data_IF_862719221579
#
_entry.id   IF_862719221579
#
_cell.length_a   1.000
_cell.length_b   1.000
_cell.length_c   1.000
_cell.angle_alpha   90.00
_cell.angle_beta   90.00
_cell.angle_gamma   90.00
#
_symmetry.space_group_name_H-M   'P 1'
#
loop_
_entity.id
_entity.type
_entity.pdbx_description
1 polymer ?
#
# COMPACT_ATOMS: atom_id res chain seq x y z
N UNK A 1 37.87 -70.09 -4.39
CA UNK A 1 36.77 -69.71 -3.20
C UNK A 1 36.22 -68.35 -3.65
N UNK A 2 37.18 -67.80 -4.60
CA UNK A 2 36.33 -66.43 -5.21
C UNK A 2 34.53 -66.36 -5.75
N UNK A 3 34.56 -67.51 -6.28
CA UNK A 3 33.36 -67.55 -6.84
C UNK A 3 32.31 -67.73 -6.31
N UNK A 4 32.36 -68.24 -5.16
CA UNK A 4 31.28 -68.40 -3.82
C UNK A 4 30.81 -67.81 -3.18
N UNK A 5 32.11 -66.38 -2.93
CA UNK A 5 31.98 -65.41 -2.37
C UNK A 5 31.80 -64.56 -2.61
N UNK A 6 31.47 -63.96 -4.11
CA UNK A 6 30.55 -63.39 -4.71
C UNK A 6 29.29 -63.80 -5.20
N UNK A 7 28.75 -65.01 -5.11
CA UNK A 7 27.33 -65.44 -5.58
C UNK A 7 27.00 -65.18 -3.60
N UNK A 8 27.30 -65.83 -3.10
CA UNK A 8 26.75 -65.57 -1.84
C UNK A 8 26.42 -63.68 -1.76
N UNK A 9 27.64 -62.58 -1.75
CA UNK A 9 27.42 -61.54 -1.36
C UNK A 9 26.28 -61.01 -2.59
N UNK A 10 26.11 -61.18 -3.74
CA UNK A 10 25.44 -60.79 -4.84
C UNK A 10 23.85 -61.14 -4.31
N UNK A 11 23.52 -63.09 -3.96
CA UNK A 11 22.37 -63.07 -3.29
C UNK A 11 21.91 -61.95 -1.79
N UNK A 12 22.73 -61.69 -1.04
CA UNK A 12 22.32 -60.84 0.04
C UNK A 12 21.93 -59.31 -0.28
N UNK A 13 22.78 -58.64 -1.32
CA UNK A 13 22.44 -57.71 -1.90
C UNK A 13 20.96 -57.51 -2.70
N UNK A 14 20.45 -58.66 -3.69
CA UNK A 14 19.02 -58.96 -3.87
C UNK A 14 18.01 -59.19 -2.49
N UNK A 15 18.47 -59.93 -1.86
CA UNK A 15 17.40 -60.09 -0.64
C UNK A 15 16.85 -58.70 -0.03
N UNK A 16 18.60 -57.40 0.09
CA UNK A 16 18.41 -56.51 1.11
C UNK A 16 17.49 -56.03 0.14
N UNK A 17 17.37 -55.45 -1.33
CA UNK A 17 17.10 -54.58 -2.45
C UNK A 17 15.72 -54.85 -1.95
N UNK A 18 14.88 -56.46 -2.22
CA UNK A 18 14.04 -57.29 -2.09
C UNK A 18 13.17 -56.43 -0.70
N UNK A 19 13.76 -56.27 0.03
CA UNK A 19 13.28 -56.02 1.61
C UNK A 19 13.14 -54.59 1.92
N UNK A 20 13.61 -53.85 1.57
CA UNK A 20 14.17 -52.14 0.76
C UNK A 20 12.40 -52.02 0.27
N UNK A 21 12.20 -52.99 -0.76
CA UNK A 21 11.43 -52.48 -1.82
C UNK A 21 9.88 -52.79 -1.06
N UNK A 22 9.76 -54.09 -0.80
CA UNK A 22 8.23 -54.31 0.07
C UNK A 22 7.87 -53.24 1.65
N UNK A 23 9.73 -52.76 1.93
CA UNK A 23 9.14 -51.82 3.60
C UNK A 23 8.92 -50.30 3.06
N UNK A 24 9.61 -49.93 2.10
CA UNK A 24 9.38 -48.38 1.54
C UNK A 24 8.79 -47.74 0.35
N UNK A 25 8.72 -49.09 -0.44
CA UNK A 25 7.97 -48.66 -1.75
C UNK A 25 6.78 -49.30 -1.82
N UNK A 26 6.90 -50.71 -1.71
CA UNK A 26 5.92 -50.85 -2.11
C UNK A 26 4.49 -50.42 -1.34
N UNK A 27 3.94 -50.04 -2.45
CA UNK A 27 2.67 -49.01 -1.96
C UNK A 27 1.32 -49.98 -1.49
N UNK A 28 1.01 -50.26 -0.22
CA UNK A 28 -0.29 -50.66 0.50
C UNK A 28 -1.08 -50.77 0.04
N UNK A 29 -2.45 -51.34 0.14
CA UNK A 29 -3.77 -51.28 -0.62
C UNK A 29 -4.18 -50.10 0.78
N UNK A 30 -3.55 -49.76 2.07
CA UNK A 30 -4.26 -49.18 3.17
C UNK A 30 -3.33 -47.98 3.12
N UNK A 31 -2.03 -47.45 2.15
CA UNK A 31 -1.27 -46.13 1.59
C UNK A 31 -2.39 -45.73 0.85
N UNK A 32 -2.96 -46.45 -0.71
CA UNK A 32 -3.60 -46.19 -1.10
C UNK A 32 -5.18 -45.53 -0.80
N UNK A 33 -5.36 -46.30 -0.25
CA UNK A 33 -6.55 -46.09 0.50
C UNK A 33 -6.73 -45.03 1.09
N UNK A 34 -5.57 -44.25 1.94
CA UNK A 34 -5.91 -43.09 2.90
C UNK A 34 -4.93 -42.11 2.17
N UNK A 35 -4.95 -42.70 0.94
CA UNK A 35 -4.68 -41.23 -0.37
C UNK A 35 -5.27 -40.98 -1.39
N UNK A 36 -6.54 -42.06 -1.07
CA UNK A 36 -8.11 -41.45 -1.71
C UNK A 36 -8.85 -40.52 -0.74
N UNK A 37 -8.66 -41.11 0.56
CA UNK A 37 -9.10 -40.03 1.34
C UNK A 37 -8.83 -38.99 1.52
N UNK A 38 -7.44 -38.58 1.42
CA UNK A 38 -6.94 -37.10 1.33
C UNK A 38 -7.36 -36.63 0.03
N UNK A 39 -7.55 -37.40 -0.89
CA UNK A 39 -7.88 -37.34 -2.27
C UNK A 39 -9.31 -36.31 -2.11
N UNK A 40 -10.03 -37.12 -1.78
CA UNK A 40 -11.97 -37.13 -1.34
C UNK A 40 -11.92 -35.66 -0.48
N UNK A 41 -11.13 -35.76 0.61
CA UNK A 41 -10.75 -34.48 1.73
C UNK A 41 -10.48 -33.43 0.68
N UNK A 42 -9.92 -33.59 0.10
CA UNK A 42 -9.25 -32.17 -0.82
C UNK A 42 -10.38 -32.00 -1.83
N UNK A 43 -10.93 -32.77 -2.53
CA UNK A 43 -12.39 -32.14 -3.34
C UNK A 43 -13.05 -31.97 -2.56
N UNK A 44 -13.54 -32.28 -1.26
CA UNK A 44 -14.28 -31.66 -0.70
C UNK A 44 -14.02 -30.08 -0.14
N UNK A 45 -13.18 -30.01 0.13
CA UNK A 45 -12.64 -28.65 0.64
C UNK A 45 -12.40 -27.78 -0.96
N UNK A 46 -12.28 -28.08 -1.78
CA UNK A 46 -12.09 -27.80 -3.32
C UNK A 46 -14.05 -27.45 -3.83
N UNK A 47 -14.42 -27.94 -3.16
CA UNK A 47 -16.06 -27.95 -3.35
C UNK A 47 -16.33 -26.13 -3.33
N UNK A 48 -16.68 -25.91 -3.96
CA UNK A 48 -17.10 -24.23 -4.64
C UNK A 48 -18.26 -23.77 -3.24
N UNK A 49 -18.55 -24.03 -2.17
CA UNK A 49 -18.89 -23.82 -1.21
C UNK A 49 -18.34 -23.95 0.14
N UNK A 50 -17.28 -24.50 -0.06
CA UNK A 50 -16.26 -25.09 1.46
C UNK A 50 -15.76 -23.04 1.97
N UNK A 51 -15.37 -22.49 1.25
CA UNK A 51 -15.32 -20.77 1.11
C UNK A 51 -16.14 -20.46 1.33
N UNK A 52 -17.74 -20.75 1.34
CA UNK A 52 -19.32 -20.25 1.39
C UNK A 52 -19.20 -20.28 2.68
N UNK A 53 -18.85 -21.22 3.30
CA UNK A 53 -19.18 -21.60 4.85
C UNK A 53 -18.01 -21.12 6.01
N UNK A 54 -16.76 -21.14 5.38
CA UNK A 54 -15.42 -20.99 6.06
C UNK A 54 -14.28 -20.14 5.16
N UNK A 55 -14.42 -19.19 5.27
CA UNK A 55 -13.40 -18.33 5.06
C UNK A 55 -12.16 -18.93 5.31
N UNK A 56 -11.39 -18.98 4.11
CA UNK A 56 -9.80 -19.68 4.19
C UNK A 56 -8.84 -18.12 4.79
N UNK A 57 -8.33 -18.35 6.00
CA UNK A 57 -7.25 -17.93 6.27
C UNK A 57 -6.12 -17.89 7.22
N UNK A 58 -5.33 -17.06 6.45
CA UNK A 58 -3.73 -16.94 6.40
C UNK A 58 -2.76 -15.95 7.14
N UNK A 59 -2.09 -15.98 8.35
CA UNK A 59 -1.34 -15.51 8.46
C UNK A 59 -0.01 -15.12 8.27
N UNK A 60 0.48 -14.16 7.65
CA UNK A 60 1.78 -14.41 7.01
C UNK A 60 2.88 -13.06 7.53
N UNK A 61 3.94 -13.29 7.54
CA UNK A 61 5.00 -12.50 8.33
C UNK A 61 6.10 -11.96 7.05
N UNK A 62 6.30 -10.50 7.74
CA UNK A 62 7.55 -9.97 6.46
C UNK A 62 6.54 -10.43 4.69
N UNK A 63 5.81 -9.77 4.56
CA UNK A 63 5.03 -9.90 3.48
C UNK A 63 5.57 -8.96 2.34
N UNK A 64 6.27 -9.34 1.54
CA UNK A 64 6.54 -8.38 0.31
C UNK A 64 5.02 -8.76 -0.75
N UNK A 65 4.64 -7.55 -1.23
CA UNK A 65 3.43 -7.92 -2.95
C UNK A 65 3.66 -6.45 -3.34
N UNK A 66 3.54 -6.83 -5.18
CA UNK A 66 3.37 -6.14 -5.45
C UNK A 66 1.85 -6.15 -6.24
N UNK A 67 1.10 -4.32 -5.85
CA UNK A 67 -0.12 -4.21 -6.46
C UNK A 67 0.42 -3.71 -7.74
N UNK A 68 -0.71 -4.15 -8.93
CA UNK A 68 -0.38 -3.98 -10.12
C UNK A 68 -1.31 -2.59 -10.37
N UNK A 69 -1.16 -1.44 -11.10
CA UNK A 69 -2.31 -0.84 -11.37
C UNK A 69 -2.21 -0.45 -12.41
N UNK A 70 -3.24 -0.80 -13.32
CA UNK A 70 -3.28 -0.27 -14.78
C UNK A 70 -4.03 -1.48 -16.06
N UNK A 71 -4.31 -1.12 -16.77
CA UNK A 71 -4.62 -1.64 -18.52
C UNK A 71 -3.69 -1.34 -19.31
N UNK A 72 -3.00 -2.20 -20.04
CA UNK A 72 -2.02 -2.46 -21.29
C UNK A 72 -1.27 -1.03 -21.69
N UNK A 73 -0.04 -1.26 -21.07
CA UNK A 73 1.26 -0.85 -21.80
C UNK A 73 1.53 0.46 -21.15
N UNK A 74 0.63 0.71 -19.53
CA UNK A 74 1.34 1.46 -18.86
C UNK A 74 0.87 1.03 -17.29
N UNK A 75 1.52 0.12 -17.03
CA UNK A 75 1.75 -0.34 -15.76
C UNK A 75 2.40 0.40 -14.67
N UNK A 76 1.37 0.97 -13.59
CA UNK A 76 2.36 1.24 -12.37
C UNK A 76 2.02 0.45 -11.40
N UNK A 77 2.61 0.15 -10.74
CA UNK A 77 3.06 -0.77 -9.18
C UNK A 77 2.81 -0.12 -7.89
N UNK A 78 2.22 -0.95 -7.42
CA UNK A 78 2.81 -0.35 -5.46
C UNK A 78 3.37 -1.36 -5.03
N UNK A 79 4.67 -1.48 -4.87
CA UNK A 79 5.43 -2.59 -3.81
C UNK A 79 5.81 -2.27 -3.01
N UNK A 80 4.78 -3.18 -2.11
CA UNK A 80 4.28 -2.69 -0.83
C UNK A 80 5.00 -3.64 -0.29
N UNK A 81 5.73 -3.66 1.79
CA UNK A 81 6.54 -4.67 2.62
C UNK A 81 5.70 -4.65 3.63
N UNK A 82 5.37 -5.53 4.50
CA UNK A 82 4.65 -5.46 6.06
C UNK A 82 4.89 -6.46 6.68
N UNK A 83 5.50 -5.88 8.13
CA UNK A 83 5.78 -7.24 8.94
C UNK A 83 5.09 -8.62 9.15
N UNK A 84 3.38 -8.01 9.33
CA UNK A 84 2.80 -8.61 9.41
C UNK A 84 1.50 -8.65 8.37
N UNK A 85 0.69 -9.64 8.25
CA UNK A 85 -0.68 -9.60 7.17
C UNK A 85 -1.28 -10.72 7.35
N UNK A 86 -2.96 -10.17 7.32
CA UNK A 86 -3.87 -11.62 7.38
C UNK A 86 -4.72 -11.43 6.25
N UNK A 87 -4.33 -12.83 5.86
CA UNK A 87 -5.52 -13.17 4.05
C UNK A 87 -6.40 -13.80 4.27
N UNK A 88 -7.47 -13.08 4.15
CA UNK A 88 -9.00 -14.09 4.70
C UNK A 88 -9.50 -13.48 2.94
N UNK A 89 -9.77 -15.03 2.46
CA UNK A 89 -10.04 -16.00 1.18
C UNK A 89 -11.35 -16.20 1.20
N UNK A 90 -12.69 -15.33 0.93
CA UNK A 90 -14.03 -16.10 1.16
C UNK A 90 -14.49 -16.26 -0.30
N UNK A 91 -15.77 -16.99 -0.36
CA UNK A 91 -16.80 -16.80 -1.65
C UNK A 91 -18.02 -16.16 -1.31
N UNK A 92 -18.14 -15.30 -2.15
CA UNK A 92 -19.73 -14.66 -2.13
C UNK A 92 -20.37 -15.25 -3.38
N UNK A 93 -21.56 -16.04 -3.48
CA UNK A 93 -22.11 -16.99 -4.10
C UNK A 93 -21.50 -17.00 -5.56
N UNK A 94 -20.75 -16.51 -6.67
CA UNK A 94 -20.22 -16.94 -7.43
C UNK A 94 -18.60 -16.06 -7.97
N UNK A 95 -18.66 -14.98 -6.83
CA UNK A 95 -17.06 -14.16 -7.12
C UNK A 95 -16.53 -15.03 -5.41
N UNK A 96 -14.81 -14.44 -5.92
CA UNK A 96 -14.16 -14.96 -5.23
C UNK A 96 -13.46 -13.58 -4.88
N UNK A 97 -13.47 -13.60 -3.43
CA UNK A 97 -13.04 -12.00 -2.79
C UNK A 97 -12.35 -12.50 -1.85
N UNK A 98 -11.25 -11.81 -1.88
CA UNK A 98 -9.67 -11.91 -0.99
C UNK A 98 -9.57 -10.31 -0.52
N UNK A 99 -9.23 -10.74 0.93
CA UNK A 99 -9.21 -9.25 1.41
C UNK A 99 -7.89 -9.50 2.69
N UNK A 100 -6.93 -8.17 2.46
CA UNK A 100 -5.56 -8.98 2.91
C UNK A 100 -5.46 -6.98 4.02
N UNK A 101 -5.17 -7.96 5.50
CA UNK A 101 -4.66 -6.40 6.65
C UNK A 101 -3.45 -6.43 6.74
N UNK A 102 -2.63 -5.52 6.62
CA UNK A 102 -1.56 -5.45 6.45
C UNK A 102 -0.90 -4.46 7.98
N UNK A 103 -0.27 -4.33 9.11
CA UNK A 103 0.44 -3.66 9.53
C UNK A 103 1.85 -3.64 9.73
N UNK A 104 2.17 -2.22 9.86
CA UNK A 104 3.21 -1.90 9.61
C UNK A 104 3.74 -1.44 8.30
N UNK A 105 2.94 -0.85 7.38
CA UNK A 105 3.19 -1.07 5.83
C UNK A 105 4.52 -0.23 5.41
N UNK A 106 5.25 -0.50 4.62
CA UNK A 106 6.03 0.37 3.69
C UNK A 106 5.75 0.19 2.42
N UNK A 107 5.57 0.97 1.49
CA UNK A 107 4.99 0.89 0.04
C UNK A 107 5.91 2.05 -0.53
N UNK A 108 6.22 2.15 -1.88
CA UNK A 108 6.59 3.11 -3.31
C UNK A 108 5.51 2.38 -3.92
N UNK A 109 4.76 3.71 -4.59
CA UNK A 109 4.57 3.76 -6.18
C UNK A 109 5.46 3.90 -7.46
N UNK A 110 6.10 3.48 -8.04
CA UNK A 110 7.20 3.48 -8.93
C UNK A 110 5.76 3.69 -10.24
N UNK A 111 6.56 4.28 -11.15
CA UNK A 111 6.26 4.02 -12.82
C UNK A 111 6.53 3.05 -13.68
N UNK A 112 6.57 2.34 -14.26
CA UNK A 112 7.43 1.19 -14.74
C UNK A 112 8.67 1.67 -16.51
N UNK A 113 7.63 2.34 -16.74
CA UNK A 113 8.80 3.15 -17.82
C UNK A 113 10.19 3.00 -17.31
N UNK A 114 9.85 4.33 -16.49
CA UNK A 114 11.53 4.65 -15.73
C UNK A 114 12.34 4.52 -14.60
N UNK A 115 11.36 3.93 -13.98
CA UNK A 115 11.61 3.05 -12.14
C UNK A 115 11.35 4.50 -11.35
N UNK A 116 10.64 5.91 -12.01
CA UNK A 116 10.71 6.83 -11.08
C UNK A 116 10.18 6.57 -10.19
N UNK A 117 10.14 7.50 -8.74
CA UNK A 117 9.66 7.26 -7.55
C UNK A 117 8.18 8.17 -7.37
N UNK A 118 7.20 7.48 -7.25
CA UNK A 118 6.54 9.01 -7.39
C UNK A 118 5.86 9.19 -5.47
N UNK A 119 5.70 8.50 -5.21
CA UNK A 119 5.55 8.82 -3.55
C UNK A 119 5.57 7.48 -2.79
N UNK A 120 6.36 7.91 -1.25
CA UNK A 120 6.90 6.56 -0.49
C UNK A 120 5.15 6.34 0.30
N UNK A 121 4.87 5.68 1.08
CA UNK A 121 3.63 5.53 1.69
C UNK A 121 4.72 4.59 3.10
N UNK A 122 4.14 4.98 4.17
CA UNK A 122 4.35 3.74 5.60
C UNK A 122 3.04 4.51 6.14
N UNK A 123 2.49 3.17 6.58
CA UNK A 123 0.91 3.18 7.84
C UNK A 123 1.11 2.26 8.68
N UNK A 124 0.39 2.61 9.98
CA UNK A 124 0.50 1.68 10.62
C UNK A 124 -0.30 0.70 10.34
N UNK A 125 -1.61 0.41 9.39
CA UNK A 125 -2.20 -0.28 9.00
C UNK A 125 -2.81 -0.46 7.52
N UNK A 126 -2.84 -1.27 6.65
CA UNK A 126 -3.54 -1.07 4.98
C UNK A 126 -4.12 -2.30 5.40
N UNK A 127 -5.43 -1.98 3.88
CA UNK A 127 -6.36 -2.85 3.67
C UNK A 127 -6.36 -3.18 2.25
N UNK A 128 -6.47 -4.03 1.84
CA UNK A 128 -6.36 -4.53 0.10
C UNK A 128 -7.66 -5.54 -0.39
N UNK A 129 -8.43 -5.23 -0.66
CA UNK A 129 -9.53 -5.64 -1.59
C UNK A 129 -9.28 -6.22 -2.94
N UNK A 130 -9.77 -7.40 -3.39
CA UNK A 130 -9.48 -8.20 -4.83
C UNK A 130 -11.10 -8.58 -4.80
N UNK A 131 -11.86 -8.41 -6.03
CA UNK A 131 -11.11 -7.84 -7.06
C UNK A 131 -11.33 -6.33 -7.55
N UNK A 132 -11.72 -5.31 -6.12
CA UNK A 132 -11.99 -4.42 -6.56
C UNK A 132 -10.79 -3.33 -6.51
N UNK A 133 -9.43 -4.03 -6.39
CA UNK A 133 -8.36 -3.22 -6.28
C UNK A 133 -7.93 -2.27 -5.58
N UNK A 134 -9.05 -1.83 -4.44
CA UNK A 134 -9.28 -0.78 -3.08
C UNK A 134 -7.87 -1.23 -2.10
N UNK A 135 -6.76 0.12 -1.98
CA UNK A 135 -5.99 -0.13 -0.90
C UNK A 135 -6.63 1.11 -0.40
N UNK A 136 -6.73 0.50 1.18
CA UNK A 136 -6.96 1.90 2.05
C UNK A 136 -6.29 1.99 3.22
N UNK A 137 -5.26 2.81 3.78
CA UNK A 137 -3.98 2.73 4.62
C UNK A 137 -4.52 3.83 5.74
N UNK A 138 -4.51 3.69 6.75
CA UNK A 138 -4.84 4.08 8.06
C UNK A 138 -3.08 4.94 8.61
N UNK A 139 -3.56 5.74 9.66
CA UNK A 139 -2.45 6.38 10.12
C UNK A 139 -1.12 6.52 9.18
N UNK A 140 -1.21 6.95 8.11
CA UNK A 140 -0.43 7.16 7.04
C UNK A 140 0.24 8.81 7.21
N UNK A 141 1.91 8.15 6.30
CA UNK A 141 3.13 9.15 5.91
C UNK A 141 3.21 9.03 4.82
N UNK A 142 3.24 10.15 4.04
CA UNK A 142 3.38 10.20 2.40
C UNK A 142 4.92 11.22 2.09
N UNK A 143 5.66 10.27 1.17
CA UNK A 143 7.00 11.19 0.77
C UNK A 143 6.72 11.37 -0.20
N UNK A 144 6.69 12.92 -0.84
CA UNK A 144 7.02 12.94 -2.28
C UNK A 144 8.59 13.08 -2.41
N UNK A 145 9.33 12.94 -3.88
CA UNK A 145 10.55 13.10 -4.30
C UNK A 145 10.95 15.24 -4.13
N UNK A 146 9.71 16.10 -4.21
CA UNK A 146 9.83 17.44 -4.09
C UNK A 146 9.94 17.58 -2.44
N UNK A 147 10.66 16.50 -1.30
CA UNK A 147 10.81 17.19 -0.06
C UNK A 147 9.29 17.56 0.73
N UNK A 148 7.95 16.84 0.11
CA UNK A 148 6.90 17.38 0.93
C UNK A 148 6.63 15.82 1.82
N UNK A 149 6.02 16.31 2.77
CA UNK A 149 5.50 14.81 3.33
C UNK A 149 4.20 15.56 4.27
N UNK A 150 3.37 14.47 4.29
CA UNK A 150 1.99 14.30 4.44
C UNK A 150 2.08 13.56 5.82
N UNK A 151 1.22 13.73 6.44
CA UNK A 151 0.66 12.79 7.64
C UNK A 151 -0.74 13.32 7.83
N UNK A 152 -1.65 11.94 7.62
CA UNK A 152 -3.22 11.74 7.62
C UNK A 152 -3.58 10.10 8.36
N UNK A 153 -4.91 10.28 8.81
CA UNK A 153 -5.79 9.59 9.74
C UNK A 153 -6.06 8.12 8.30
N UNK A 154 -6.47 8.58 7.49
CA UNK A 154 -6.67 7.64 6.17
C UNK A 154 -6.11 7.89 4.78
N UNK A 155 -5.96 6.98 4.26
CA UNK A 155 -5.28 7.45 3.31
C UNK A 155 -5.58 6.41 1.75
N UNK A 156 -6.47 6.93 0.33
CA UNK A 156 -7.24 5.59 -0.19
C UNK A 156 -6.55 5.89 -1.15
N UNK A 157 -5.73 4.50 -1.89
CA UNK A 157 -5.27 4.34 -2.77
C UNK A 157 -5.63 3.73 -3.87
N UNK A 158 -6.37 3.97 -4.78
CA UNK A 158 -6.34 3.30 -6.21
C UNK A 158 -5.89 2.99 -7.62
N UNK A 159 -5.22 3.78 -7.97
CA UNK A 159 -4.12 3.40 -8.89
C UNK A 159 -3.36 4.69 -9.05
N UNK A 160 -1.85 4.66 -9.88
CA UNK A 160 -1.07 5.09 -9.71
C UNK A 160 -1.56 6.86 -11.07
N UNK A 161 -2.45 6.70 -11.40
CA UNK A 161 -2.93 7.47 -12.18
C UNK A 161 -4.03 8.57 -11.94
N UNK A 162 -4.84 8.26 -10.64
CA UNK A 162 -5.83 8.79 -9.63
C UNK A 162 -5.07 9.77 -8.88
N UNK A 163 -5.55 10.70 -8.11
CA UNK A 163 -5.22 11.14 -7.19
C UNK A 163 -5.15 10.29 -5.81
N UNK A 164 -4.46 10.34 -4.69
CA UNK A 164 -4.37 9.66 -3.75
C UNK A 164 -5.30 10.70 -3.20
N UNK A 165 -5.98 10.04 -2.40
CA UNK A 165 -6.97 10.78 -1.60
C UNK A 165 -6.79 10.61 0.01
N UNK A 166 -6.39 11.97 0.91
CA UNK A 166 -5.98 11.99 2.20
C UNK A 166 -7.27 12.23 3.03
N UNK A 167 -7.68 11.78 3.61
CA UNK A 167 -8.40 12.03 5.03
C UNK A 167 -8.39 12.21 6.34
N UNK A 168 -8.93 13.15 7.50
CA UNK A 168 -8.59 13.09 8.75
C UNK A 168 -6.96 13.75 9.15
N UNK A 169 -7.08 15.03 10.08
CA UNK A 169 -5.64 15.05 10.37
C UNK A 169 -4.75 15.88 9.42
N UNK A 170 -5.15 16.25 8.27
CA UNK A 170 -3.94 16.15 7.50
C UNK A 170 -2.82 17.30 7.76
N UNK A 171 -1.13 17.05 8.13
CA UNK A 171 -0.14 18.10 8.05
C UNK A 171 0.59 17.77 6.86
N UNK A 172 0.85 19.05 6.41
CA UNK A 172 1.82 18.96 5.16
C UNK A 172 3.00 19.72 5.89
N UNK A 173 4.35 19.25 5.59
CA UNK A 173 5.17 19.81 5.52
C UNK A 173 5.84 19.96 4.28
N UNK A 174 7.37 20.54 3.74
CA UNK A 174 8.00 20.79 3.41
C UNK A 174 9.11 21.59 4.00
N UNK A 175 10.47 21.13 3.95
CA UNK A 175 11.80 21.42 4.40
C UNK A 175 12.44 22.15 3.78
N UNK A 176 12.42 22.74 2.24
CA UNK A 176 13.06 23.16 1.02
C UNK A 176 11.89 24.05 -0.09
N UNK A 177 10.71 24.23 0.36
CA UNK A 177 10.09 24.62 -0.81
C UNK A 177 9.91 26.42 -0.89
N UNK A 178 10.64 26.86 -2.07
CA UNK A 178 10.91 28.12 -2.39
C UNK A 178 12.33 28.20 -1.23
N UNK A 179 13.08 27.53 -1.07
CA UNK A 179 14.10 27.69 0.04
C UNK A 179 13.09 28.44 1.56
N UNK A 180 12.28 27.57 1.97
CA UNK A 180 11.37 27.85 2.85
C UNK A 180 10.78 26.99 3.78
N UNK A 181 10.57 26.49 5.02
CA UNK A 181 9.65 25.59 5.48
C UNK A 181 8.13 26.27 5.20
N UNK A 182 7.22 25.37 4.59
CA UNK A 182 6.19 25.41 4.56
C UNK A 182 5.35 24.22 5.26
N UNK A 183 4.26 24.67 5.78
CA UNK A 183 3.56 23.91 6.61
C UNK A 183 1.95 24.01 6.53
N UNK A 184 0.64 23.02 6.54
CA UNK A 184 -0.38 23.51 6.12
C UNK A 184 -1.23 21.95 6.50
N UNK A 185 -2.23 22.85 7.43
CA UNK A 185 -3.28 21.93 8.20
C UNK A 185 -4.24 21.77 7.82
N UNK A 186 -5.03 21.00 6.99
CA UNK A 186 -6.47 20.49 6.57
C UNK A 186 -7.03 19.35 7.05
N UNK A 187 -8.50 19.16 6.64
CA UNK A 187 -9.46 18.31 7.08
C UNK A 187 -8.97 17.22 5.91
N UNK A 188 -9.08 17.25 4.91
CA UNK A 188 -8.37 16.88 3.32
C UNK A 188 -7.74 17.31 2.87
N UNK A 189 -7.00 16.47 1.84
CA UNK A 189 -5.93 16.50 1.11
C UNK A 189 -5.92 15.58 0.05
N UNK A 190 -6.00 16.01 -1.28
CA UNK A 190 -5.71 15.34 -2.86
C UNK A 190 -4.58 15.95 -3.58
N UNK A 191 -3.91 14.93 -3.37
CA UNK A 191 -2.54 14.89 -4.23
C UNK A 191 -2.75 14.32 -6.00
N UNK A 192 -2.71 15.17 -6.41
CA UNK A 192 -2.37 14.46 -8.44
C UNK A 192 -0.89 14.82 -8.41
N UNK A 193 -0.39 13.25 -8.58
CA UNK A 193 1.10 13.39 -8.94
C UNK A 193 1.55 13.43 -10.05
N UNK A 194 0.82 13.82 -11.52
CA UNK A 194 0.88 13.91 -12.42
C UNK A 194 0.72 15.03 -12.56
N UNK A 195 0.08 16.43 -12.04
CA UNK A 195 0.17 17.75 -12.00
C UNK A 195 1.03 18.39 -10.68
N UNK A 196 1.56 17.56 -9.95
CA UNK A 196 2.49 17.64 -8.74
C UNK A 196 1.83 18.81 -8.29
N UNK A 197 0.78 18.79 -7.94
CA UNK A 197 -0.43 19.12 -7.35
C UNK A 197 -0.96 18.87 -6.03
N UNK A 198 -1.06 19.55 -4.67
CA UNK A 198 -2.10 19.48 -3.56
C UNK A 198 -3.11 20.46 -3.68
N UNK A 199 -4.26 20.00 -3.60
CA UNK A 199 -5.65 20.49 -2.92
C UNK A 199 -5.88 20.02 -1.65
N UNK A 200 -5.46 21.00 -0.85
CA UNK A 200 -5.90 21.38 0.54
C UNK A 200 -7.35 21.52 1.18
N UNK A 201 -8.23 20.53 1.80
CA UNK A 201 -9.68 20.96 1.79
C UNK A 201 -10.16 21.70 3.30
N UNK A 202 -10.62 21.92 3.44
CA UNK A 202 -11.22 22.02 4.99
C UNK A 202 -12.78 22.18 5.26
N UNK A 203 -13.47 21.38 6.28
CA UNK A 203 -14.68 21.38 6.42
C UNK A 203 -15.51 22.14 6.19
N UNK A 204 -16.71 22.50 5.83
CA UNK A 204 -17.79 23.46 5.73
C UNK A 204 -17.66 24.59 6.97
N UNK A 205 -17.25 24.40 7.84
CA UNK A 205 -16.96 24.92 9.33
C UNK A 205 -15.44 25.64 9.25
N UNK A 206 -14.68 24.94 8.72
CA UNK A 206 -13.08 24.98 9.00
C UNK A 206 -12.69 25.73 7.67
N UNK A 207 -11.17 26.33 7.91
CA UNK A 207 -10.46 26.47 7.13
C UNK A 207 -8.99 25.61 6.90
N UNK A 208 -8.08 25.26 5.97
CA UNK A 208 -6.93 25.28 5.89
C UNK A 208 -6.05 26.29 6.51
N UNK A 209 -5.12 26.05 7.10
CA UNK A 209 -4.36 26.78 7.70
C UNK A 209 -2.92 26.46 7.07
N UNK A 210 -2.46 27.64 6.43
CA UNK A 210 -1.21 27.47 5.70
C UNK A 210 -0.28 28.95 6.06
N UNK A 211 1.32 28.24 6.66
CA UNK A 211 1.53 29.38 7.02
C UNK A 211 3.77 29.34 6.23
N UNK A 212 4.02 29.87 5.78
CA UNK A 212 5.55 30.28 5.44
C UNK A 212 6.22 31.32 6.25
N UNK A 213 7.26 30.60 6.53
CA UNK A 213 8.09 32.04 6.74
C UNK A 213 7.49 33.41 7.62
N UNK A 214 6.94 33.54 8.26
CA UNK A 214 6.52 34.66 9.02
C UNK A 214 5.00 34.97 8.53
N UNK A 215 5.18 34.61 7.16
CA UNK A 215 3.55 34.60 6.48
C UNK A 215 2.52 33.34 6.91
N UNK A 216 1.05 33.74 7.29
CA UNK A 216 -0.03 32.89 7.53
C UNK A 216 -0.77 32.95 7.04
N UNK A 217 -1.94 32.46 6.21
CA UNK A 217 -3.05 32.63 5.37
C UNK A 217 -3.78 31.40 5.48
N UNK A 218 -5.37 31.86 5.64
CA UNK A 218 -6.39 30.67 5.85
C UNK A 218 -7.30 30.92 4.85
N UNK A 219 -7.90 29.75 4.13
CA UNK A 219 -8.81 29.37 2.86
C UNK A 219 -9.91 28.29 3.07
N UNK A 220 -11.19 28.26 2.54
CA UNK A 220 -11.59 27.04 3.03
C UNK A 220 -10.95 26.21 1.72
N UNK A 221 -10.05 26.06 1.01
CA UNK A 221 -9.50 25.41 -0.23
C UNK A 221 -8.05 26.03 -0.59
N UNK A 222 -7.07 25.36 -0.53
CA UNK A 222 -5.56 25.75 -0.16
C UNK A 222 -4.85 24.71 -2.13
N UNK A 223 -4.26 25.51 -2.58
CA UNK A 223 -3.79 24.62 -4.26
C UNK A 223 -2.27 25.05 -3.69
N UNK A 224 -1.36 23.92 -3.46
CA UNK A 224 0.00 24.01 -4.05
C UNK A 224 0.52 23.46 -4.67
N UNK A 225 1.04 24.37 -6.26
CA UNK A 225 1.21 24.08 -7.05
C UNK A 225 2.93 23.71 -7.49
N UNK A 226 3.81 22.91 -7.14
CA UNK A 226 4.95 22.28 -6.86
C UNK A 226 6.13 23.06 -8.00
N UNK A 227 5.49 22.39 -9.64
CA UNK A 227 6.26 22.96 -10.61
C UNK A 227 5.89 24.46 -11.05
N UNK A 228 5.20 25.15 -10.65
CA UNK A 228 4.88 26.64 -10.45
C UNK A 228 5.38 27.21 -9.22
N UNK A 229 5.85 26.35 -8.40
CA UNK A 229 5.62 26.76 -7.01
C UNK A 229 5.10 28.52 -6.55
N UNK A 230 3.51 27.88 -6.51
CA UNK A 230 2.60 28.33 -6.27
C UNK A 230 1.86 27.91 -5.06
N UNK A 231 1.25 29.04 -4.38
CA UNK A 231 0.63 28.77 -3.23
C UNK A 231 -0.89 29.65 -3.59
N UNK A 232 -2.21 29.35 -3.83
CA UNK A 232 -3.08 29.78 -4.29
C UNK A 232 -4.21 29.36 -3.01
N UNK A 233 -4.85 30.44 -2.42
CA UNK A 233 -6.17 30.10 -1.71
C UNK A 233 -7.15 30.43 -2.08
N UNK A 234 -8.12 29.61 -2.31
CA UNK A 234 -9.65 29.75 -3.20
C UNK A 234 -10.95 30.11 -1.92
N UNK A 235 -11.80 31.10 -2.31
CA UNK A 235 -12.70 31.58 -1.26
C UNK A 235 -12.55 32.77 -0.44
N UNK A 236 -13.12 32.45 1.04
CA UNK A 236 -12.54 33.60 1.25
C UNK A 236 -11.44 33.62 1.99
N UNK A 237 -10.52 34.47 1.87
CA UNK A 237 -9.20 33.84 1.63
C UNK A 237 -8.82 35.13 2.87
N UNK A 238 -7.59 34.50 4.08
CA UNK A 238 -7.52 35.53 5.43
C UNK A 238 -6.35 35.72 5.83
N UNK A 239 -5.46 36.69 5.56
CA UNK A 239 -3.98 36.95 5.79
C UNK A 239 -3.87 37.18 7.04
N UNK A 240 -2.95 36.72 7.96
CA UNK A 240 -2.58 37.21 9.33
C UNK A 240 -0.86 37.41 9.06
N UNK A 241 -0.68 38.69 8.93
CA UNK A 241 0.79 39.39 8.91
C UNK A 241 1.15 39.76 10.28
N UNK A 242 2.96 39.48 10.77
CA UNK A 242 3.10 40.07 12.18
C UNK A 242 2.81 41.42 12.00
N UNK A 243 3.30 42.33 13.01
CA UNK A 243 3.28 43.84 13.32
C UNK A 243 4.06 44.70 12.51
N UNK A 244 5.35 43.73 12.08
CA UNK A 244 6.35 44.46 11.35
C UNK A 244 5.81 44.39 9.94
N UNK A 245 5.18 42.94 9.48
CA UNK A 245 4.85 43.23 7.73
C UNK A 245 3.98 43.92 7.66
N UNK A 246 2.82 44.07 8.91
CA UNK A 246 2.05 45.04 8.69
C UNK A 246 2.00 46.65 8.29
N UNK A 247 3.33 47.04 9.05
CA UNK A 247 3.80 48.10 9.11
C UNK A 247 4.57 48.29 7.72
N UNK A 248 5.19 47.36 6.99
CA UNK A 248 5.79 47.56 5.74
C UNK A 248 5.10 47.63 4.48
N UNK A 249 4.20 46.56 5.05
CA UNK A 249 2.64 46.51 3.57
C UNK A 249 1.76 47.69 3.76
N UNK A 250 1.43 48.46 4.79
CA UNK A 250 1.04 49.71 4.96
C UNK A 250 1.99 50.71 4.29
N UNK A 251 3.33 50.91 4.22
CA UNK A 251 4.35 51.60 4.09
C UNK A 251 4.27 51.88 2.15
N UNK A 252 4.04 50.52 2.10
CA UNK A 252 4.05 50.57 0.42
C UNK A 252 3.00 51.08 -0.35
N UNK A 253 1.16 50.51 0.73
CA UNK A 253 0.28 50.91 -0.35
C UNK A 253 -0.35 52.20 -0.08
N UNK A 254 0.48 53.11 1.38
CA UNK A 254 0.67 54.55 1.22
C UNK A 254 0.89 55.06 0.18
N UNK A 255 2.21 54.59 -0.48
CA UNK A 255 2.61 55.43 -1.13
C UNK A 255 2.12 55.07 -2.99
N UNK A 256 0.99 54.41 -2.89
CA UNK A 256 0.24 54.01 -4.26
C UNK A 256 -1.23 54.47 -4.43
N UNK A 257 -1.52 54.92 -2.96
CA UNK A 257 -3.13 55.06 -2.70
C UNK A 257 -2.52 56.87 -2.56
#
# INVERSE_FOLDING_TARGET
>A
MFKRTVAIWSSLLVCCAILVYFQFIAVREKDLAAYQDLMQESLDIKSKHALEKEPGKQIRFLVQKDIWTGEDQKKSHIRMISENSELIISQQGRSLEAHETFRNMKGSMQKEADASLIYRIEAMEGFYRFPSDELVANKVKIFTEDHFYLEADRAEIVTADQPLQLEGNIRLRSSSWLDKETYALADKAIYHPKERLFILLGSAEKNVLCWQDGASFAAPEIHIQQNMKTVEGVGDVRFSFSLEEKNYFESIFSRYM
#
